data_IF_644665347248
#
_entry.id   IF_644665347248
#
_cell.length_a   1.000
_cell.length_b   1.000
_cell.length_c   1.000
_cell.angle_alpha   90.00
_cell.angle_beta   90.00
_cell.angle_gamma   90.00
#
_symmetry.space_group_name_H-M   'P 1'
#
loop_
_entity.id
_entity.type
_entity.pdbx_description
1 polymer ?
#
# COMPACT_ATOMS: atom_id res chain seq x y z
N UNK A 1 9.39 -2.01 8.16
CA UNK A 1 9.34 -0.80 8.86
C UNK A 1 10.81 0.10 8.78
N UNK A 2 11.80 -0.51 8.24
CA UNK A 2 13.01 0.07 8.23
C UNK A 2 12.64 1.11 6.54
N UNK A 3 12.11 0.45 5.89
CA UNK A 3 11.52 1.73 4.59
C UNK A 3 10.43 2.19 4.80
N UNK A 4 10.25 2.66 5.53
CA UNK A 4 8.65 3.69 6.17
C UNK A 4 9.62 5.29 6.62
N UNK A 5 10.98 4.96 6.95
CA UNK A 5 11.45 6.14 7.34
C UNK A 5 12.49 6.42 5.98
N UNK A 6 12.15 6.21 5.08
CA UNK A 6 12.53 6.51 3.83
C UNK A 6 11.38 7.03 2.62
N UNK A 7 10.95 8.72 3.33
CA UNK A 7 10.26 9.37 3.11
C UNK A 7 10.48 10.47 2.14
N UNK A 8 10.05 10.79 1.25
CA UNK A 8 10.30 11.74 0.42
C UNK A 8 8.81 12.49 -0.33
N UNK A 9 8.58 13.46 -0.65
CA UNK A 9 7.56 13.93 -0.96
C UNK A 9 7.59 13.65 -3.05
N UNK A 10 6.27 13.36 -3.24
CA UNK A 10 6.39 12.97 -4.59
C UNK A 10 5.83 13.88 -5.93
N UNK A 11 5.01 14.96 -4.80
CA UNK A 11 4.63 16.34 -5.55
C UNK A 11 4.82 17.46 -5.52
N UNK A 12 5.28 18.53 -6.63
CA UNK A 12 5.70 19.21 -6.34
C UNK A 12 5.15 20.17 -5.33
N UNK A 13 5.26 20.81 -4.31
CA UNK A 13 4.86 21.94 -3.57
C UNK A 13 4.12 21.25 -1.93
N UNK A 14 3.72 19.62 -2.99
CA UNK A 14 3.15 18.98 -1.76
C UNK A 14 3.66 17.85 -0.64
N UNK A 15 4.53 18.83 0.17
CA UNK A 15 5.31 18.30 1.32
C UNK A 15 5.01 17.71 1.96
N UNK A 16 3.46 18.02 2.59
CA UNK A 16 2.79 16.72 3.47
C UNK A 16 2.19 15.24 3.27
N UNK A 17 2.13 15.31 1.98
CA UNK A 17 2.18 14.15 1.55
C UNK A 17 3.26 13.03 0.70
N UNK A 18 4.18 12.19 1.88
CA UNK A 18 5.53 11.69 1.43
C UNK A 18 4.83 10.28 1.27
N UNK A 19 5.91 9.70 -0.18
CA UNK A 19 5.96 8.74 -0.45
C UNK A 19 6.75 7.61 0.40
N UNK A 20 6.38 6.37 0.89
CA UNK A 20 7.27 5.54 1.67
C UNK A 20 6.98 3.99 0.99
N UNK A 21 7.89 3.20 0.48
CA UNK A 21 8.06 1.90 0.00
C UNK A 21 7.60 0.62 1.22
N UNK A 22 7.61 1.39 2.41
CA UNK A 22 6.64 0.04 3.30
C UNK A 22 5.92 -0.92 2.94
N UNK A 23 4.77 -0.42 2.12
CA UNK A 23 3.93 -0.95 1.55
C UNK A 23 4.14 -2.59 0.61
N UNK A 24 5.27 -2.44 -0.05
CA UNK A 24 5.94 -3.36 -1.00
C UNK A 24 6.18 -4.31 -0.13
N UNK A 25 6.85 -4.49 0.76
CA UNK A 25 6.89 -5.57 1.72
C UNK A 25 5.81 -6.85 2.09
N UNK A 26 5.02 -5.91 2.75
CA UNK A 26 3.36 -6.33 3.13
C UNK A 26 2.96 -6.73 2.17
N UNK A 27 2.88 -6.34 0.72
CA UNK A 27 2.20 -7.16 -0.30
C UNK A 27 3.03 -8.20 -0.80
N UNK A 28 4.39 -8.16 -0.66
CA UNK A 28 4.95 -9.65 -0.42
C UNK A 28 4.74 -10.18 0.19
N UNK A 29 4.81 -10.35 1.33
CA UNK A 29 4.20 -11.34 2.43
C UNK A 29 3.31 -11.62 2.41
N UNK A 30 1.86 -10.98 1.72
CA UNK A 30 0.49 -10.93 1.50
C UNK A 30 0.46 -12.32 0.37
N UNK A 31 1.32 -11.87 -1.03
CA UNK A 31 1.44 -12.84 -2.04
C UNK A 31 2.25 -14.26 -1.23
N UNK A 32 3.06 -14.32 -0.53
CA UNK A 32 3.45 -15.72 -0.13
C UNK A 32 2.68 -16.21 0.88
N UNK A 33 2.20 -15.77 1.33
CA UNK A 33 2.14 -16.19 3.21
C UNK A 33 0.22 -15.89 2.91
N UNK A 34 -0.35 -15.30 2.19
CA UNK A 34 -1.69 -14.60 2.23
C UNK A 34 -2.29 -13.59 2.77
N UNK A 35 -3.70 -13.11 2.82
CA UNK A 35 -4.11 -11.53 2.90
C UNK A 35 -3.66 -11.24 4.56
N UNK A 36 -4.14 -12.03 4.92
CA UNK A 36 -3.49 -12.03 6.65
C UNK A 36 -3.04 -11.39 7.67
N UNK A 37 -1.61 -12.31 6.71
CA UNK A 37 -0.16 -12.18 7.21
C UNK A 37 0.58 -10.83 6.31
N UNK A 38 -0.25 -10.45 4.79
CA UNK A 38 -0.08 -9.20 4.46
C UNK A 38 0.08 -7.81 5.22
N UNK A 39 -1.47 -8.21 5.75
CA UNK A 39 -2.12 -7.40 6.40
C UNK A 39 -1.44 -7.13 7.62
N UNK A 40 -0.82 -7.70 8.27
CA UNK A 40 -0.74 -7.97 9.64
C UNK A 40 0.56 -7.51 9.51
N UNK A 41 1.29 -7.86 8.81
CA UNK A 41 2.78 -6.78 8.46
C UNK A 41 2.96 -5.82 7.96
N UNK A 42 1.84 -4.97 7.54
CA UNK A 42 1.10 -3.53 7.21
C UNK A 42 0.94 -2.95 8.43
N UNK A 43 -0.01 -3.33 8.87
CA UNK A 43 -0.80 -2.79 10.38
C UNK A 43 0.68 -2.35 11.48
N UNK A 44 1.04 -3.54 11.27
CA UNK A 44 2.35 -3.70 12.52
C UNK A 44 3.64 -2.30 11.99
N UNK A 45 3.42 -2.38 11.09
CA UNK A 45 4.79 -1.62 10.32
C UNK A 45 4.15 -0.04 10.67
N UNK A 46 2.96 0.45 10.05
CA UNK A 46 2.13 1.58 10.27
C UNK A 46 1.89 2.46 11.59
N UNK A 47 1.42 1.35 12.34
CA UNK A 47 1.62 1.66 14.12
C UNK A 47 2.80 1.81 14.55
N UNK A 48 3.79 1.16 14.50
CA UNK A 48 5.48 1.45 15.12
C UNK A 48 5.90 2.84 14.30
N UNK A 49 5.59 2.83 13.24
CA UNK A 49 5.62 4.33 12.27
C UNK A 49 5.39 5.88 12.97
N UNK A 50 4.11 5.73 13.32
CA UNK A 50 3.13 6.40 13.99
C UNK A 50 3.96 6.84 14.75
N UNK A 51 4.04 5.63 16.22
CA UNK A 51 4.47 5.68 17.52
C UNK A 51 5.61 6.64 17.61
N UNK A 52 6.88 6.20 16.67
CA UNK A 52 8.23 6.78 16.58
C UNK A 52 7.94 7.89 16.12
N UNK A 53 7.12 8.89 15.08
CA UNK A 53 6.89 9.86 14.47
C UNK A 53 6.04 10.83 15.44
N UNK A 54 5.70 10.36 16.04
CA UNK A 54 4.56 11.18 16.68
C UNK A 54 3.26 11.24 15.75
N UNK A 55 2.99 10.83 14.85
CA UNK A 55 1.68 10.65 13.87
C UNK A 55 1.00 9.68 13.50
N UNK A 56 0.04 10.33 14.82
CA UNK A 56 -1.03 8.91 14.90
C UNK A 56 -2.27 9.30 14.00
N UNK A 57 -2.55 10.29 13.10
CA UNK A 57 -3.00 10.77 12.41
C UNK A 57 -2.85 9.90 11.06
N UNK A 58 -1.53 10.28 10.76
CA UNK A 58 -0.83 9.44 9.55
C UNK A 58 -0.78 8.04 9.64
N UNK A 59 -0.66 7.39 10.68
CA UNK A 59 -0.31 6.15 11.42
C UNK A 59 -2.04 5.14 10.60
N UNK A 60 -3.17 6.13 11.16
CA UNK A 60 -4.46 5.14 10.87
C UNK A 60 -4.63 5.35 9.17
N UNK A 61 -4.47 6.62 8.75
CA UNK A 61 -4.62 6.76 7.77
C UNK A 61 -3.99 5.96 6.77
N UNK A 62 -2.52 5.91 6.64
CA UNK A 62 -1.61 4.65 6.24
C UNK A 62 -2.30 2.99 6.66
N UNK A 63 -2.90 3.19 8.04
CA UNK A 63 -3.41 1.69 8.01
C UNK A 63 -4.40 1.19 6.44
N UNK A 64 -5.65 2.19 6.42
CA UNK A 64 -6.83 2.29 5.62
C UNK A 64 -6.32 1.89 4.36
N UNK A 65 -5.13 2.98 3.95
CA UNK A 65 -4.70 2.72 2.62
C UNK A 65 -4.01 1.20 2.47
N UNK A 66 -3.46 0.69 3.80
CA UNK A 66 -2.20 -0.38 3.26
C UNK A 66 -3.28 -1.82 3.42
N UNK A 67 -4.41 -1.85 3.90
CA UNK A 67 -5.42 -2.75 3.59
C UNK A 67 -6.58 -2.65 2.75
N UNK A 68 -6.73 -1.38 2.02
CA UNK A 68 -6.98 -1.38 0.63
C UNK A 68 -5.73 -1.71 -0.86
N UNK A 69 -4.89 -1.52 -0.17
CA UNK A 69 -3.73 -1.78 -1.34
C UNK A 69 -3.55 -3.37 -1.18
N UNK A 70 -3.30 -4.22 0.10
CA UNK A 70 -2.87 -5.31 0.27
C UNK A 70 -3.89 -6.54 0.31
N UNK A 71 -5.03 -5.79 0.47
CA UNK A 71 -6.76 -7.02 0.45
C UNK A 71 -7.03 -7.11 -0.55
N UNK A 72 -7.01 -6.62 -1.47
CA UNK A 72 -7.90 -6.77 -3.11
C UNK A 72 -6.41 -8.26 -3.86
N UNK A 73 -5.54 -7.39 -3.49
CA UNK A 73 -4.38 -7.97 -4.52
C UNK A 73 -3.96 -9.27 -3.77
N UNK A 74 -3.69 -9.28 -2.49
CA UNK A 74 -3.74 -11.00 -1.96
C UNK A 74 -4.87 -11.56 -2.17
N UNK A 75 -6.07 -11.44 -1.83
CA UNK A 75 -7.54 -12.44 -2.09
C UNK A 75 -7.43 -13.04 -3.68
N UNK A 76 -7.28 -11.83 -4.48
CA UNK A 76 -7.05 -12.21 -6.26
C UNK A 76 -5.87 -13.63 -6.20
N UNK A 77 -4.72 -13.22 -6.01
CA UNK A 77 -3.79 -13.90 -6.14
C UNK A 77 -3.70 -15.39 -5.73
N UNK A 78 -4.46 -15.29 -4.37
CA UNK A 78 -4.57 -16.54 -3.70
C UNK A 78 -5.38 -17.34 -4.71
N UNK A 79 -6.52 -16.94 -5.26
CA UNK A 79 -7.38 -17.71 -5.92
C UNK A 79 -6.09 -18.55 -7.04
N UNK A 80 -5.74 -17.65 -7.83
CA UNK A 80 -4.86 -18.81 -9.13
C UNK A 80 -3.46 -18.49 -8.97
N UNK A 81 -2.78 -17.53 -7.82
CA UNK A 81 -1.24 -17.78 -7.86
C UNK A 81 -0.47 -17.85 -9.49
N UNK A 82 -1.16 -17.31 -10.17
CA UNK A 82 -0.54 -16.92 -11.42
C UNK A 82 0.34 -15.49 -11.40
N UNK A 83 1.30 -15.23 -12.42
CA UNK A 83 1.80 -13.78 -12.79
C UNK A 83 0.49 -12.55 -13.33
N UNK A 84 -0.26 -13.20 -14.03
CA UNK A 84 -1.55 -12.88 -14.27
C UNK A 84 -2.62 -12.35 -13.47
N UNK A 85 -2.88 -13.29 -12.16
CA UNK A 85 -3.20 -13.06 -11.55
C UNK A 85 -2.86 -11.81 -10.37
N UNK A 86 -1.63 -12.00 -10.31
CA UNK A 86 -0.81 -10.98 -9.17
C UNK A 86 -0.85 -9.41 -10.01
N UNK A 87 -0.57 -9.39 -11.12
CA UNK A 87 -0.91 -8.15 -11.97
C UNK A 87 -2.45 -7.79 -11.71
N UNK A 88 -3.78 -8.32 -12.23
CA UNK A 88 -4.80 -7.42 -12.40
C UNK A 88 -4.97 -7.29 -10.55
N UNK A 89 -4.25 -8.29 -9.90
CA UNK A 89 -4.61 -7.81 -7.81
C UNK A 89 -4.15 -6.48 -7.45
N UNK A 90 -3.16 -6.30 -8.60
CA UNK A 90 -1.87 -5.22 -8.26
C UNK A 90 -2.70 -3.90 -8.72
N UNK A 91 -3.56 -3.96 -10.02
CA UNK A 91 -4.32 -3.26 -10.44
C UNK A 91 -5.69 -2.77 -9.48
N UNK A 92 -6.39 -3.68 -9.25
CA UNK A 92 -7.67 -3.11 -8.47
C UNK A 92 -6.98 -2.80 -6.61
N UNK A 93 -5.99 -2.96 -6.41
CA UNK A 93 -5.48 -2.88 -4.99
C UNK A 93 -5.03 -1.29 -5.28
N UNK A 94 -4.40 -0.79 -6.60
CA UNK A 94 -3.91 0.56 -6.82
C UNK A 94 -5.31 1.45 -6.83
N UNK A 95 -6.52 0.99 -7.41
CA UNK A 95 -8.24 1.41 -7.16
C UNK A 95 -8.59 1.29 -5.62
N UNK A 96 -7.87 0.38 -5.25
CA UNK A 96 -9.23 0.17 -3.77
C UNK A 96 -8.38 1.01 -2.50
N UNK A 97 -6.61 1.23 -2.55
CA UNK A 97 -5.77 2.12 -2.09
C UNK A 97 -6.11 3.33 -2.09
N UNK A 98 -6.15 3.88 -3.52
CA UNK A 98 -7.21 5.31 -3.66
C UNK A 98 -8.31 5.93 -3.24
N UNK A 99 -9.14 5.10 -2.96
CA UNK A 99 -10.27 4.93 -2.66
C UNK A 99 -10.42 5.10 -1.16
N UNK A 100 -9.47 4.08 -0.58
CA UNK A 100 -9.54 4.19 1.26
C UNK A 100 -8.56 5.71 1.34
N UNK A 101 -7.60 5.86 0.82
CA UNK A 101 -7.18 7.05 0.90
C UNK A 101 -8.49 8.16 0.98
N UNK A 102 -8.65 8.33 -0.30
CA UNK A 102 -9.86 9.48 -0.13
C UNK A 102 -11.18 9.77 0.79
N UNK A 103 -11.29 8.60 0.99
CA UNK A 103 -12.36 8.41 2.41
C UNK A 103 -11.48 8.73 3.40
N UNK A 104 -10.42 8.13 3.94
CA UNK A 104 -9.26 8.17 4.85
C UNK A 104 -9.59 10.30 4.83
N UNK A 105 -8.89 10.74 3.92
CA UNK A 105 -8.69 11.83 4.10
C UNK A 105 -10.24 12.52 4.10
N UNK A 106 -11.63 12.49 3.71
CA UNK A 106 -12.76 12.91 3.89
C UNK A 106 -13.39 13.16 5.63
N UNK A 107 -12.39 12.09 6.16
CA UNK A 107 -13.35 11.78 7.75
C UNK A 107 -11.85 12.18 8.54
N UNK A 108 -10.96 12.05 8.16
CA UNK A 108 -9.28 11.96 9.23
C UNK A 108 -9.03 13.77 9.15
N UNK A 109 -9.02 13.80 8.06
CA UNK A 109 -7.93 15.15 7.96
C UNK A 109 -9.00 16.89 8.54
N UNK A 110 -10.36 16.41 8.27
CA UNK A 110 -11.19 17.28 9.15
C UNK A 110 -11.12 17.68 10.47
N UNK A 111 -11.17 15.83 11.09
CA UNK A 111 -11.47 15.76 12.70
C UNK A 111 -10.03 16.22 12.89
N UNK A 112 -9.36 15.41 12.47
CA UNK A 112 -7.61 15.49 13.10
C UNK A 112 -6.59 17.12 12.65
N UNK A 113 -7.12 17.59 11.63
CA UNK A 113 -5.68 18.31 11.15
C UNK A 113 -7.01 19.65 11.38
N UNK A 114 -7.83 19.97 11.68
CA UNK A 114 -9.37 21.16 11.47
C UNK A 114 -9.12 21.49 10.06
N UNK A 115 -8.94 20.87 9.21
CA UNK A 115 -9.01 21.97 7.88
C UNK A 115 -10.23 21.45 7.62
N UNK A 116 -10.88 22.31 6.21
CA UNK A 116 -12.23 22.45 6.28
C UNK A 116 -12.74 21.21 5.25
N UNK A 117 -14.05 21.12 5.16
CA UNK A 117 -13.97 19.61 4.16
C UNK A 117 -13.93 20.14 2.58
N UNK A 118 -14.87 20.94 2.38
CA UNK A 118 -14.67 21.88 1.33
C UNK A 118 -13.20 21.76 0.83
N UNK A 119 -12.70 22.33 1.54
CA UNK A 119 -11.01 22.30 1.17
C UNK A 119 -10.28 21.17 0.92
N UNK A 120 -10.62 19.67 1.67
CA UNK A 120 -10.30 18.20 1.25
C UNK A 120 -11.23 17.88 -0.14
N UNK A 121 -12.39 18.37 -0.50
CA UNK A 121 -13.25 17.78 -1.23
C UNK A 121 -12.19 18.75 -2.90
N UNK A 122 -11.78 20.14 -2.54
CA UNK A 122 -11.27 20.68 -3.66
C UNK A 122 -9.57 20.25 -3.69
N UNK A 123 -9.17 19.27 -3.27
CA UNK A 123 -8.01 18.74 -2.85
C UNK A 123 -8.10 17.16 -4.09
N UNK A 124 -9.24 16.38 -4.00
CA UNK A 124 -9.50 15.26 -4.21
C UNK A 124 -8.50 15.22 -5.32
N UNK A 125 -9.16 15.61 -6.73
CA UNK A 125 -8.60 15.47 -7.99
C UNK A 125 -7.26 16.07 -8.24
N UNK A 126 -7.03 17.04 -8.25
CA UNK A 126 -5.94 17.91 -8.20
C UNK A 126 -4.57 17.10 -7.28
N UNK A 127 -4.85 16.42 -6.02
CA UNK A 127 -3.67 16.42 -5.43
C UNK A 127 -3.76 14.57 -4.62
N UNK A 128 -4.65 14.12 -4.02
CA UNK A 128 -5.36 13.17 -3.62
C UNK A 128 -4.84 12.07 -4.52
N UNK A 129 -5.94 11.92 -5.24
CA UNK A 129 -6.08 11.08 -6.40
C UNK A 129 -4.66 10.67 -7.09
N UNK A 130 -4.05 11.99 -8.26
CA UNK A 130 -2.59 11.26 -8.19
C UNK A 130 -1.61 10.74 -7.95
N UNK A 131 -1.29 11.68 -6.46
CA UNK A 131 -0.34 10.83 -5.72
C UNK A 131 -0.55 9.42 -4.86
N UNK A 132 -1.65 9.20 -5.02
CA UNK A 132 -2.04 8.30 -4.41
C UNK A 132 -1.95 6.61 -4.98
N UNK A 133 -2.50 6.96 -6.45
CA UNK A 133 -1.96 6.24 -7.84
C UNK A 133 -0.77 5.84 -7.87
N UNK A 134 -0.17 7.13 -7.62
CA UNK A 134 1.67 6.89 -8.27
C UNK A 134 2.31 5.96 -7.38
N UNK A 135 1.97 6.79 -6.13
CA UNK A 135 2.17 5.33 -4.60
C UNK A 135 1.92 4.32 -4.91
N UNK A 136 0.90 3.79 -5.23
CA UNK A 136 0.40 2.56 -5.63
C UNK A 136 0.97 1.86 -6.75
N UNK A 137 1.29 2.50 -7.85
CA UNK A 137 2.10 2.17 -9.14
C UNK A 137 3.58 1.37 -8.63
N UNK A 138 4.22 2.97 -7.72
CA UNK A 138 5.66 2.37 -7.68
C UNK A 138 5.63 1.28 -6.71
N UNK A 139 4.59 1.31 -5.90
CA UNK A 139 4.59 0.20 -4.64
C UNK A 139 4.23 -1.41 -5.42
N UNK A 140 3.66 -1.48 -6.57
CA UNK A 140 2.79 -2.35 -7.11
C UNK A 140 4.10 -2.58 -8.24
N UNK A 141 5.22 -2.07 -9.01
CA UNK A 141 6.00 -2.91 -9.93
C UNK A 141 7.17 -3.30 -8.91
N UNK A 142 7.09 -2.43 -8.03
CA UNK A 142 8.64 -2.91 -6.68
C UNK A 142 7.97 -4.18 -6.17
N UNK A 143 6.64 -4.59 -6.10
CA UNK A 143 6.29 -5.59 -5.41
C UNK A 143 6.32 -7.05 -6.15
N UNK A 144 6.28 -6.38 -7.66
CA UNK A 144 6.12 -7.56 -8.96
C UNK A 144 8.09 -7.86 -9.36
N UNK A 145 9.01 -6.75 -8.91
CA UNK A 145 10.23 -7.42 -9.23
C UNK A 145 10.75 -7.96 -8.07
N UNK A 146 10.32 -7.82 -6.63
CA UNK A 146 11.11 -7.93 -5.41
C UNK A 146 9.89 -10.07 -5.34
N UNK A 147 9.11 -9.50 -6.14
CA UNK A 147 8.19 -11.42 -5.54
C UNK A 147 9.03 -12.09 -6.80
N UNK A 148 9.01 -11.60 -8.06
CA UNK A 148 9.75 -12.62 -9.19
C UNK A 148 11.39 -12.93 -8.82
N UNK A 149 12.02 -11.73 -8.01
CA UNK A 149 13.06 -12.78 -8.05
C UNK A 149 13.32 -13.50 -6.48
N UNK A 150 12.37 -13.83 -5.35
CA UNK A 150 12.19 -14.70 -4.40
C UNK A 150 11.17 -15.63 -4.30
N UNK A 151 10.39 -15.62 -5.46
CA UNK A 151 8.86 -16.57 -5.53
C UNK A 151 9.50 -17.62 -5.76
N UNK A 152 10.91 -18.38 -6.30
CA UNK A 152 11.15 -19.82 -6.26
C UNK A 152 11.67 -20.40 -4.50
N UNK A 153 12.10 -19.25 -3.74
CA UNK A 153 12.87 -19.23 -2.49
C UNK A 153 11.20 -19.24 -1.57
N UNK A 154 10.31 -18.82 -1.63
CA UNK A 154 8.82 -19.25 -1.06
C UNK A 154 7.83 -19.96 -1.23
N UNK A 155 8.58 -21.06 -2.76
CA UNK A 155 7.71 -21.72 -3.19
C UNK A 155 8.31 -23.29 -3.06
N UNK A 156 7.07 -23.92 -1.97
CA UNK A 156 7.87 -25.26 -1.88
C UNK A 156 8.75 -26.18 -2.79
N UNK A 157 9.95 -26.91 -2.77
CA UNK A 157 10.20 -27.34 -4.29
C UNK A 157 9.57 -28.69 -4.68
N UNK A 158 8.36 -28.85 -3.91
CA UNK A 158 7.54 -30.14 -4.84
C UNK A 158 6.22 -29.37 -5.72
N UNK A 159 6.39 -27.91 -5.42
CA UNK A 159 5.37 -27.40 -6.02
C UNK A 159 6.02 -26.22 -7.21
N UNK A 160 7.98 -26.37 -7.36
CA UNK A 160 8.32 -25.54 -8.36
C UNK A 160 8.11 -26.26 -9.77
N UNK A 161 7.57 -25.29 -10.77
CA UNK A 161 7.92 -25.87 -12.18
C UNK A 161 9.38 -25.94 -12.72
N UNK A 162 9.43 -27.51 -12.70
CA UNK A 162 10.74 -27.42 -13.33
C UNK A 162 10.56 -26.67 -15.02
N UNK A 163 11.85 -25.73 -15.08
CA UNK A 163 11.98 -25.28 -16.41
C UNK A 163 11.19 -23.80 -16.93
N UNK A 164 10.94 -23.22 -15.96
CA UNK A 164 10.49 -21.36 -15.95
C UNK A 164 11.63 -20.62 -15.35
#
# INVERSE_FOLDING_TARGET
MLLSFVEFPLLPGVTWLKYDASAMPAMVCGFAFGPAAGLAVGVVGAVIHGILMADFSGAVMNILVVAGFILPAALVYRRSRTFKSGVVGLVLSAITATVMAILGNLVITPMWLGVPLDAVVAMILPILTPFNLIKAGINAVLTLIVYKSISNLITPKKKQVKGR
#
